data_IF_164590199835
#
_entry.id   IF_164590199835
#
_cell.length_a   1.000
_cell.length_b   1.000
_cell.length_c   1.000
_cell.angle_alpha   90.00
_cell.angle_beta   90.00
_cell.angle_gamma   90.00
#
_symmetry.space_group_name_H-M   'P 1'
#
loop_
_entity.id
_entity.type
_entity.pdbx_description
1 polymer ?
#
# COMPACT_ATOMS: atom_id res chain seq x y z
N UNK A 1 14.12 5.64 9.98
CA UNK A 1 12.86 5.13 9.41
C UNK A 1 13.05 5.61 7.99
N UNK A 2 12.84 4.12 7.52
CA UNK A 2 12.43 4.36 6.22
C UNK A 2 11.66 5.18 5.06
N UNK A 3 11.92 6.04 4.46
CA UNK A 3 10.93 7.39 4.24
C UNK A 3 9.95 6.77 3.59
N UNK A 4 8.62 6.84 3.41
CA UNK A 4 7.25 6.53 2.53
C UNK A 4 6.59 7.97 2.94
N UNK A 5 6.04 7.32 1.86
CA UNK A 5 4.91 8.82 1.61
C UNK A 5 4.09 9.34 2.80
N UNK A 6 3.74 8.42 3.75
CA UNK A 6 3.08 9.01 4.95
C UNK A 6 4.12 9.73 5.76
N UNK A 7 5.07 8.76 6.03
CA UNK A 7 6.66 9.80 6.94
C UNK A 7 6.79 10.98 6.03
N UNK A 8 6.58 11.07 4.70
CA UNK A 8 6.94 12.80 4.57
C UNK A 8 6.27 13.56 4.60
N UNK A 9 4.34 12.66 4.26
CA UNK A 9 3.66 13.76 5.03
C UNK A 9 3.36 14.10 6.06
N UNK A 10 3.85 13.04 6.62
CA UNK A 10 3.84 14.27 8.58
C UNK A 10 5.10 14.73 8.48
N UNK A 11 5.77 14.23 7.56
CA UNK A 11 7.43 15.65 7.84
C UNK A 11 6.73 16.93 6.97
N UNK A 12 5.83 17.25 6.26
CA UNK A 12 5.51 18.29 5.41
C UNK A 12 4.64 18.87 6.16
N UNK A 13 3.62 18.46 6.66
CA UNK A 13 2.38 19.13 7.88
C UNK A 13 3.24 19.50 8.94
N UNK A 14 4.46 18.77 8.93
CA UNK A 14 5.54 19.63 10.90
C UNK A 14 5.62 20.68 10.33
N UNK A 15 6.12 21.30 8.81
CA UNK A 15 6.31 22.27 8.50
C UNK A 15 5.29 23.96 8.67
N UNK A 16 4.14 23.12 8.75
CA UNK A 16 3.42 24.59 9.08
C UNK A 16 3.68 25.51 10.41
N UNK A 17 3.92 24.73 11.41
CA UNK A 17 4.27 25.38 12.48
C UNK A 17 5.55 27.13 11.90
N UNK A 18 6.34 26.16 11.20
CA UNK A 18 7.02 26.99 11.03
C UNK A 18 6.74 28.52 9.78
N UNK A 19 5.99 28.37 9.04
CA UNK A 19 5.80 29.46 7.63
C UNK A 19 4.36 30.36 8.19
N UNK A 20 3.53 29.87 8.98
CA UNK A 20 2.37 30.96 9.08
C UNK A 20 2.41 32.08 10.08
N UNK A 21 3.69 32.83 9.93
CA UNK A 21 3.77 34.01 11.02
C UNK A 21 3.64 35.20 10.07
N UNK A 22 2.88 35.13 8.55
CA UNK A 22 2.74 36.05 7.22
C UNK A 22 0.83 36.22 7.18
N UNK A 23 0.04 37.15 7.55
CA UNK A 23 -1.34 37.33 7.32
C UNK A 23 -1.68 36.38 6.23
N UNK A 24 -2.71 35.20 6.27
CA UNK A 24 -3.41 34.57 5.20
C UNK A 24 -4.61 34.97 5.08
N UNK A 25 -5.35 34.24 4.61
CA UNK A 25 -6.79 34.61 4.46
C UNK A 25 -7.60 33.59 5.60
N UNK A 26 -6.87 32.84 6.28
CA UNK A 26 -6.94 31.94 7.40
C UNK A 26 -5.85 31.74 8.35
N UNK A 27 -6.56 32.07 9.43
CA UNK A 27 -5.73 31.98 11.05
C UNK A 27 -5.06 30.99 11.12
N UNK A 28 -3.80 31.21 11.60
CA UNK A 28 -2.36 30.25 11.69
C UNK A 28 -3.40 28.89 12.57
N UNK A 29 -4.08 29.48 13.85
CA UNK A 29 -4.35 28.74 14.69
C UNK A 29 -5.41 27.40 13.69
N UNK A 30 -5.61 27.71 13.33
CA UNK A 30 -6.78 26.64 12.25
C UNK A 30 -6.03 26.25 11.47
N UNK A 31 -5.02 26.49 10.77
CA UNK A 31 -4.36 25.36 10.05
C UNK A 31 -3.14 24.28 10.73
N UNK A 32 -2.77 24.78 11.71
CA UNK A 32 -2.36 24.00 12.99
C UNK A 32 -3.04 23.11 13.45
N UNK A 33 -3.93 23.39 13.92
CA UNK A 33 -5.28 22.25 14.55
C UNK A 33 -5.84 21.43 13.53
N UNK A 34 -5.97 21.79 11.98
CA UNK A 34 -6.01 20.96 10.96
C UNK A 34 -4.33 20.17 10.93
N UNK A 35 -3.29 20.31 10.55
CA UNK A 35 -2.30 19.85 10.62
C UNK A 35 -2.13 18.68 11.49
N UNK A 36 -2.43 18.94 12.67
CA UNK A 36 -2.33 18.09 13.80
C UNK A 36 -3.05 16.73 13.70
N UNK A 37 -4.63 17.39 13.53
CA UNK A 37 -5.28 16.42 13.30
C UNK A 37 -4.71 15.51 11.93
N UNK A 38 -4.61 16.06 11.24
CA UNK A 38 -3.92 14.92 9.94
C UNK A 38 -2.53 14.35 10.22
N UNK A 39 -1.81 14.67 11.41
CA UNK A 39 -0.56 13.95 11.38
C UNK A 39 -1.05 12.59 12.74
N UNK A 40 -2.19 13.09 13.44
CA UNK A 40 -2.63 12.03 14.30
C UNK A 40 -3.33 11.14 13.15
N UNK A 41 -4.35 11.28 12.52
CA UNK A 41 -4.44 10.41 11.66
C UNK A 41 -3.41 9.34 10.65
N UNK A 42 -2.46 9.63 10.15
CA UNK A 42 -1.81 9.36 9.39
C UNK A 42 -0.88 8.71 10.21
N UNK A 43 -0.08 9.11 11.46
CA UNK A 43 0.37 8.42 12.17
C UNK A 43 -0.47 6.86 13.25
N UNK A 44 -1.70 7.31 12.88
CA UNK A 44 -2.61 6.01 13.18
C UNK A 44 -2.66 4.83 12.51
N UNK A 45 -2.44 5.01 11.33
CA UNK A 45 -1.94 4.04 9.69
C UNK A 45 -1.01 3.30 10.55
N UNK A 46 -1.54 1.67 10.45
CA UNK A 46 -0.36 0.68 10.97
C UNK A 46 0.88 0.98 9.86
N UNK A 47 1.87 0.96 9.81
CA UNK A 47 2.77 0.79 8.62
C UNK A 47 3.36 -0.40 8.09
N UNK A 48 2.59 -1.17 8.52
CA UNK A 48 2.45 -2.84 7.61
C UNK A 48 1.10 -2.17 6.35
N UNK A 49 0.46 -1.34 6.67
CA UNK A 49 -0.46 -0.92 5.54
C UNK A 49 -0.12 -0.67 4.60
N UNK A 50 1.18 0.50 4.59
CA UNK A 50 1.67 1.04 3.25
C UNK A 50 2.26 -0.32 2.96
N UNK A 51 2.96 -1.49 3.20
CA UNK A 51 3.45 -2.68 2.25
C UNK A 51 2.03 -3.59 1.43
N UNK A 52 1.15 -3.42 2.62
CA UNK A 52 -0.33 -3.80 1.47
C UNK A 52 -0.87 -3.19 -0.05
N UNK A 53 -0.74 -1.91 -0.16
CA UNK A 53 -0.82 -0.96 -1.10
C UNK A 53 0.56 -1.53 -2.04
N UNK A 54 1.46 -1.58 -1.97
CA UNK A 54 2.77 -1.99 -2.04
C UNK A 54 2.18 -3.57 -2.79
N UNK A 55 2.15 -4.53 -1.95
CA UNK A 55 1.88 -5.95 -2.66
C UNK A 55 1.06 -5.57 -3.73
N UNK A 56 -0.21 -5.11 -3.14
CA UNK A 56 -1.56 -5.26 -4.09
C UNK A 56 -1.14 -4.69 -5.94
N UNK A 57 -0.36 -3.54 -5.79
CA UNK A 57 0.13 -2.43 -6.54
C UNK A 57 1.27 -4.06 -7.71
N UNK A 58 2.20 -4.61 -6.82
CA UNK A 58 3.44 -5.41 -7.42
C UNK A 58 2.50 -6.89 -7.91
N UNK A 59 0.93 -7.34 -7.22
CA UNK A 59 0.76 -8.05 -8.03
C UNK A 59 -0.17 -8.02 -9.33
N UNK A 60 -0.98 -6.71 -9.30
CA UNK A 60 -1.28 -5.81 -10.36
C UNK A 60 -0.32 -6.33 -11.87
N UNK A 61 0.93 -5.51 -11.27
CA UNK A 61 1.95 -5.95 -12.62
C UNK A 61 2.37 -7.13 -12.91
N UNK A 62 1.76 -8.21 -12.38
CA UNK A 62 1.81 -9.82 -12.71
C UNK A 62 0.63 -10.60 -12.78
N UNK A 63 -0.32 -10.21 -12.50
CA UNK A 63 -1.33 -11.02 -13.09
C UNK A 63 -2.05 -10.93 -14.28
N UNK A 64 -2.89 -11.82 -14.61
CA UNK A 64 -3.66 -11.95 -16.01
C UNK A 64 -4.47 -11.00 -15.98
N UNK A 65 -5.39 -10.26 -17.32
CA UNK A 65 -6.18 -9.03 -17.46
C UNK A 65 -7.39 -9.37 -16.68
N UNK A 66 -8.34 -8.88 -16.04
CA UNK A 66 -9.82 -9.59 -15.66
C UNK A 66 -9.50 -10.55 -14.23
N UNK A 67 -8.55 -10.33 -14.03
CA UNK A 67 -7.71 -11.27 -12.77
C UNK A 67 -7.83 -10.44 -11.58
N UNK A 68 -8.11 -10.41 -10.19
CA UNK A 68 -8.27 -9.76 -9.42
C UNK A 68 -7.42 -9.98 -8.04
N UNK A 69 -6.43 -9.19 -7.56
CA UNK A 69 -5.55 -9.37 -5.74
C UNK A 69 -6.35 -8.92 -5.25
N UNK A 70 -6.46 -9.72 -4.20
CA UNK A 70 -6.81 -9.70 -2.53
C UNK A 70 -5.39 -9.44 -1.57
N UNK A 71 -5.47 -8.37 -0.91
CA UNK A 71 -4.28 -8.48 0.14
C UNK A 71 -4.46 -8.65 1.51
N UNK A 72 -3.92 -8.91 2.63
CA UNK A 72 -4.55 -8.55 3.70
C UNK A 72 -3.38 -8.56 4.80
N UNK A 73 -2.90 -8.19 6.11
CA UNK A 73 -2.17 -8.80 7.02
C UNK A 73 -2.64 -10.37 7.75
N UNK A 74 -1.76 -10.37 8.20
CA UNK A 74 -2.01 -12.12 9.12
C UNK A 74 -1.61 -12.19 10.47
N UNK A 75 -2.18 -12.78 10.94
CA UNK A 75 -1.59 -13.06 12.39
C UNK A 75 -0.31 -13.54 12.62
N UNK A 76 0.39 -14.21 11.62
CA UNK A 76 1.50 -14.96 11.95
C UNK A 76 2.68 -14.25 11.49
N UNK A 77 3.37 -14.04 12.73
CA UNK A 77 4.80 -13.10 12.64
C UNK A 77 5.83 -13.01 11.97
N UNK A 78 5.99 -14.37 11.36
CA UNK A 78 6.60 -14.88 9.97
C UNK A 78 6.62 -14.59 9.12
N UNK A 79 4.99 -14.68 8.69
CA UNK A 79 4.67 -14.55 7.40
C UNK A 79 3.50 -13.57 7.37
N UNK A 80 3.47 -12.13 7.84
CA UNK A 80 2.37 -11.33 8.01
C UNK A 80 1.35 -10.71 6.91
N UNK A 81 2.09 -11.07 5.53
CA UNK A 81 1.48 -10.60 4.45
C UNK A 81 0.93 -11.77 3.76
N UNK A 82 -0.75 -11.54 3.15
CA UNK A 82 -1.57 -12.84 2.75
C UNK A 82 -1.82 -12.23 1.62
N UNK A 83 -1.95 -13.02 0.31
CA UNK A 83 -2.54 -12.72 -0.67
C UNK A 83 -3.37 -13.99 -1.23
N UNK A 84 -4.43 -13.46 -1.86
CA UNK A 84 -5.46 -14.61 -2.47
C UNK A 84 -5.69 -14.05 -4.20
N UNK A 85 -5.62 -14.34 -5.74
CA UNK A 85 -5.90 -14.49 -6.79
C UNK A 85 -6.81 -15.00 -7.18
N UNK A 86 -8.02 -14.25 -7.77
CA UNK A 86 -9.19 -14.67 -8.14
C UNK A 86 -8.98 -14.41 -10.02
N UNK A 87 -9.49 -15.41 -10.58
CA UNK A 87 -9.73 -15.62 -11.97
C UNK A 87 -10.66 -14.46 -12.23
N UNK A 88 -11.34 -14.68 -13.18
CA UNK A 88 -13.05 -13.30 -13.94
C UNK A 88 -14.03 -14.19 -13.56
N UNK A 89 -13.51 -15.09 -13.38
CA UNK A 89 -15.11 -15.94 -12.76
C UNK A 89 -15.19 -15.88 -11.74
N UNK A 90 -14.21 -15.70 -10.49
CA UNK A 90 -13.88 -15.29 -9.60
C UNK A 90 -13.43 -16.79 -9.01
N UNK A 91 -13.19 -17.78 -9.07
CA UNK A 91 -12.50 -18.91 -8.61
C UNK A 91 -11.09 -18.50 -7.87
N UNK A 92 -10.79 -18.81 -7.19
CA UNK A 92 -9.43 -18.95 -6.47
C UNK A 92 -8.64 -20.18 -7.54
N UNK A 93 -7.64 -18.53 -8.01
CA UNK A 93 -6.28 -19.29 -9.00
C UNK A 93 -5.04 -19.04 -8.33
N UNK A 94 -4.97 -18.49 -7.30
CA UNK A 94 -3.33 -18.93 -6.19
C UNK A 94 -3.94 -17.93 -5.10
N UNK A 95 -2.84 -18.25 -4.00
CA UNK A 95 -3.21 -17.88 -2.60
C UNK A 95 -1.76 -18.28 -2.20
N UNK A 96 -1.41 -17.38 -1.24
CA UNK A 96 0.28 -17.17 -0.37
C UNK A 96 0.39 -16.09 0.64
N UNK A 97 1.07 -16.70 1.43
CA UNK A 97 1.63 -15.86 2.64
C UNK A 97 2.82 -15.92 2.43
N UNK A 98 3.43 -14.23 2.78
CA UNK A 98 4.97 -14.37 2.53
C UNK A 98 5.41 -13.25 3.67
N UNK A 99 6.81 -13.18 3.91
CA UNK A 99 7.22 -12.31 4.80
C UNK A 99 7.95 -10.59 4.54
N UNK A 100 7.72 -10.64 2.90
CA UNK A 100 8.22 -9.30 2.36
C UNK A 100 7.25 -8.99 1.44
N UNK A 101 7.04 -8.30 0.58
CA UNK A 101 6.18 -7.83 -0.70
C UNK A 101 6.76 -8.79 -1.33
N UNK A 102 8.60 -8.76 -2.26
CA UNK A 102 9.32 -9.42 -3.00
C UNK A 102 9.08 -10.44 -3.23
N UNK A 103 9.12 -11.55 -1.83
CA UNK A 103 9.43 -13.04 -1.48
C UNK A 103 8.00 -13.60 -2.01
N UNK A 104 6.65 -12.54 -1.66
CA UNK A 104 5.24 -13.11 -1.43
C UNK A 104 4.98 -12.89 -3.58
N UNK A 105 5.25 -12.00 -3.85
CA UNK A 105 5.29 -11.16 -5.31
C UNK A 105 5.86 -12.99 -6.33
N UNK A 106 7.34 -13.01 -6.11
CA UNK A 106 7.78 -14.06 -6.48
C UNK A 106 7.54 -15.21 -6.43
N UNK A 107 6.56 -15.91 -5.50
CA UNK A 107 6.35 -17.04 -5.01
C UNK A 107 4.44 -17.03 -5.50
N UNK A 108 3.90 -16.09 -5.96
CA UNK A 108 2.55 -16.37 -6.14
C UNK A 108 2.82 -16.23 -8.40
N UNK A 109 4.21 -15.50 -8.79
CA UNK A 109 4.34 -15.11 -10.34
C UNK A 109 4.67 -17.04 -10.50
N UNK A 110 5.35 -17.36 -10.06
CA UNK A 110 5.84 -18.83 -9.97
C UNK A 110 4.18 -20.03 -10.12
N UNK A 111 3.25 -19.47 -9.58
CA UNK A 111 2.09 -20.25 -9.49
C UNK A 111 1.48 -19.98 -10.42
N UNK A 112 1.17 -18.63 -11.13
CA UNK A 112 0.93 -17.58 -11.93
C UNK A 112 0.66 -18.33 -13.26
N UNK A 113 -0.17 -18.49 -14.45
CA UNK A 113 -0.08 -18.73 -16.07
C UNK A 113 1.20 -17.99 -16.51
N UNK A 114 1.97 -18.29 -17.06
CA UNK A 114 2.86 -17.28 -17.64
C UNK A 114 2.35 -16.29 -18.94
N UNK A 115 2.03 -15.38 -18.46
CA UNK A 115 1.40 -14.05 -19.42
C UNK A 115 1.97 -14.40 -20.31
N UNK A 116 0.55 -14.85 -21.34
CA UNK A 116 1.01 -14.46 -23.30
C UNK A 116 1.11 -12.82 -23.99
N UNK A 117 2.21 -12.83 -24.14
CA UNK A 117 2.70 -11.59 -24.24
C UNK A 117 1.61 -11.37 -26.19
N UNK A 118 1.79 -12.61 -26.40
CA UNK A 118 1.51 -12.76 -28.06
C UNK A 118 -0.42 -13.49 -27.86
N UNK A 119 -1.09 -13.35 -28.70
CA UNK A 119 -2.12 -13.39 -29.13
C UNK A 119 -1.46 -15.00 -30.07
N UNK A 120 -2.51 -15.50 -29.80
CA UNK A 120 -1.86 -17.19 -30.35
C UNK A 120 -2.72 -16.80 -32.20
N UNK A 121 -1.77 -16.48 -32.83
CA UNK A 121 -2.15 -16.51 -34.55
C UNK A 121 -2.72 -18.08 -35.04
#
# INVERSE_FOLDING_TARGET
MNSNPITDAVGVLKLTDMHFNNPTAVEATTVRAAAAECIQRLEGIPAAAIQLAELYTALGAIIPRGWLPFVTLTNDPVRPLGAVITDEAGNIASHARGKTVDSLVALLRLRLPAGRGEAAA
#
